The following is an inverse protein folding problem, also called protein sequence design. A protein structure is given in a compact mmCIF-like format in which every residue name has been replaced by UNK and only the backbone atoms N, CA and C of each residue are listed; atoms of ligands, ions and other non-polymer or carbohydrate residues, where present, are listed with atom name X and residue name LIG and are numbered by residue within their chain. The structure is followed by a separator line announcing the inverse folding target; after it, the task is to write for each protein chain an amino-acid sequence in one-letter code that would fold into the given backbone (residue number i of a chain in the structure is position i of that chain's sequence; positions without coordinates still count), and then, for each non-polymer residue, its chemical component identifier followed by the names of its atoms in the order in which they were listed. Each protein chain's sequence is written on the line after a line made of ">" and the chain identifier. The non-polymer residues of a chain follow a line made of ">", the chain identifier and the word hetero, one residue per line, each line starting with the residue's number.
data_IF_238858817024
#
_entry.id   IF_238858817024
#
_cell.length_a   1.000
_cell.length_b   1.000
_cell.length_c   1.000
_cell.angle_alpha   90.00
_cell.angle_beta   90.00
_cell.angle_gamma   90.00
#
_symmetry.space_group_name_H-M   'P 1'
#
loop_
_entity.id
_entity.type
_entity.pdbx_description
1 polymer ?
#
# COMPACT_ATOMS: atom_id res chain seq x y z
N UNK A 1 -18.66 8.72 6.26
CA UNK A 1 -17.82 8.10 6.37
C UNK A 1 -17.37 8.19 7.91
N UNK A 2 -17.60 6.80 8.40
CA UNK A 2 -16.92 6.30 9.93
C UNK A 2 -15.96 5.76 9.44
N UNK A 3 -15.07 5.49 11.05
CA UNK A 3 -14.19 4.75 11.36
C UNK A 3 -14.12 3.11 11.18
N UNK A 4 -15.89 2.84 11.33
CA UNK A 4 -16.00 1.35 10.80
C UNK A 4 -15.93 1.36 9.54
N UNK A 5 -16.66 2.31 8.83
CA UNK A 5 -16.32 2.24 6.83
C UNK A 5 -15.25 2.32 6.54
N UNK A 6 -14.44 2.68 6.93
CA UNK A 6 -12.87 2.73 6.43
C UNK A 6 -12.17 1.17 6.98
N UNK A 7 -12.41 0.76 8.08
CA UNK A 7 -11.99 -0.42 8.31
C UNK A 7 -12.64 -1.69 7.31
N UNK A 8 -13.84 -1.41 7.22
CA UNK A 8 -14.25 -2.19 6.37
C UNK A 8 -14.11 -2.09 4.83
N UNK A 9 -13.66 -1.09 4.31
CA UNK A 9 -12.98 -1.28 3.35
C UNK A 9 -12.33 -1.85 2.78
N UNK A 10 -11.53 -2.29 3.81
CA UNK A 10 -9.95 -3.01 3.36
C UNK A 10 -9.93 -4.56 4.29
N UNK A 11 -11.25 -4.62 4.79
CA UNK A 11 -11.71 -6.01 5.36
C UNK A 11 -11.44 -7.68 4.43
N UNK A 12 -12.68 -7.66 3.59
CA UNK A 12 -12.54 -8.75 2.37
C UNK A 12 -12.03 -8.20 1.05
N UNK A 13 -11.40 -7.09 0.68
CA UNK A 13 -10.92 -6.98 -0.62
C UNK A 13 -10.07 -7.72 -1.17
N UNK A 14 -9.95 -8.04 -2.43
CA UNK A 14 -8.44 -8.73 -2.98
C UNK A 14 -7.59 -7.68 -2.90
N UNK A 15 -6.47 -7.66 -3.02
CA UNK A 15 -4.97 -6.78 -3.31
C UNK A 15 -5.17 -6.40 -4.59
N UNK A 16 -5.13 -5.41 -5.12
CA UNK A 16 -5.42 -4.59 -5.93
C UNK A 16 -6.70 -4.01 -6.33
N UNK A 17 -7.62 -4.78 -5.67
CA UNK A 17 -9.47 -3.73 -5.70
C UNK A 17 -9.30 -2.27 -5.94
N UNK A 18 -9.06 -1.30 -4.73
CA UNK A 18 -8.56 0.34 -5.17
C UNK A 18 -8.25 0.59 -6.03
N UNK A 19 -6.72 -0.01 -5.74
CA UNK A 19 -6.02 0.48 -7.28
C UNK A 19 -6.42 0.23 -8.62
N UNK A 20 -7.78 -0.41 -8.77
CA UNK A 20 -8.31 -1.26 -10.38
C UNK A 20 -9.05 0.28 -9.94
N UNK A 21 -9.69 0.69 -9.01
CA UNK A 21 -10.99 1.96 -8.87
C UNK A 21 -9.83 2.78 -9.52
N UNK A 22 -8.67 3.32 -8.87
CA UNK A 22 -8.26 4.65 -9.74
C UNK A 22 -7.54 4.95 -10.87
N UNK A 23 -6.91 3.25 -11.16
CA UNK A 23 -6.73 3.08 -12.58
C UNK A 23 -7.78 3.56 -13.82
N UNK A 24 -8.82 2.42 -13.06
CA UNK A 24 -10.14 3.36 -13.56
C UNK A 24 -10.48 4.75 -14.08
N UNK A 25 -10.43 5.74 -12.89
CA UNK A 25 -10.86 6.51 -12.86
C UNK A 25 -9.85 7.77 -13.52
N UNK A 26 -8.17 7.44 -13.63
CA UNK A 26 -7.25 7.46 -14.12
C UNK A 26 -7.92 7.75 -15.49
N UNK A 27 -8.21 6.71 -16.30
CA UNK A 27 -8.04 6.16 -17.95
C UNK A 27 -9.34 6.63 -18.44
N UNK A 28 -10.35 6.98 -17.39
CA UNK A 28 -11.69 8.12 -18.03
C UNK A 28 -11.26 9.42 -18.26
N UNK A 29 -10.16 9.86 -17.50
CA UNK A 29 -9.71 11.07 -17.95
C UNK A 29 -10.22 11.79 -16.70
N UNK A 30 -10.80 11.06 -15.31
CA UNK A 30 -11.32 11.80 -14.43
C UNK A 30 -10.36 13.22 -13.77
N UNK A 31 -9.55 12.78 -13.44
CA UNK A 31 -8.39 13.59 -12.96
C UNK A 31 -6.70 14.25 -14.28
N UNK A 32 -7.70 14.68 -15.70
CA UNK A 32 -7.11 14.97 -16.68
C UNK A 32 -6.89 14.09 -17.38
N UNK A 33 -5.61 15.27 -18.56
CA UNK A 33 -5.56 13.54 -20.01
C UNK A 33 -4.65 12.79 -19.29
N UNK A 34 -4.47 11.58 -19.82
CA UNK A 34 -3.64 10.48 -19.99
C UNK A 34 -2.52 10.24 -20.66
N UNK A 35 -1.60 10.43 -20.44
CA UNK A 35 -0.18 10.71 -21.34
C UNK A 35 0.78 9.43 -21.04
N UNK A 36 1.00 8.39 -22.32
CA UNK A 36 1.64 7.50 -22.35
C UNK A 36 3.19 7.97 -22.50
N UNK A 37 4.15 6.35 -21.94
CA UNK A 37 5.42 6.72 -22.63
C UNK A 37 5.88 5.47 -23.10
N UNK A 38 6.40 5.73 -24.49
CA UNK A 38 6.89 4.87 -25.48
C UNK A 38 7.85 4.27 -25.15
N UNK A 39 8.54 4.92 -24.84
CA UNK A 39 9.90 4.51 -23.93
C UNK A 39 10.07 3.32 -22.76
N UNK A 40 8.77 3.47 -22.02
CA UNK A 40 8.18 2.42 -20.91
C UNK A 40 7.54 1.48 -21.28
N UNK A 41 6.49 1.68 -22.31
CA UNK A 41 6.02 -0.04 -23.49
C UNK A 41 5.62 0.56 -24.32
N UNK A 42 5.87 -0.41 -25.43
CA UNK A 42 5.20 -0.34 -26.38
C UNK A 42 3.76 -0.49 -26.82
N UNK A 43 3.28 0.99 -26.44
CA UNK A 43 2.17 0.89 -26.71
C UNK A 43 1.29 0.53 -28.49
N UNK A 44 0.62 -0.15 -29.01
CA UNK A 44 0.15 -0.49 -30.72
C UNK A 44 -0.70 0.97 -30.83
N UNK A 45 -0.74 2.57 -30.51
CA UNK A 45 -1.06 3.67 -31.07
C UNK A 45 -0.55 4.55 -30.25
N UNK A 46 -1.09 5.70 -30.13
CA UNK A 46 -0.66 7.10 -29.47
C UNK A 46 -1.59 7.42 -28.64
N UNK A 47 -2.32 6.22 -28.15
CA UNK A 47 -3.26 6.64 -27.00
C UNK A 47 -3.68 5.32 -26.19
N UNK A 48 -4.00 5.11 -25.35
CA UNK A 48 -4.49 4.08 -24.05
C UNK A 48 -5.56 3.36 -24.62
N UNK A 49 -5.23 1.96 -25.18
CA UNK A 49 -6.52 1.48 -25.85
C UNK A 49 -6.32 0.17 -24.77
N UNK A 50 -7.68 -0.59 -24.97
CA UNK A 50 -7.74 -1.18 -23.98
C UNK A 50 -7.06 -2.36 -23.86
N UNK A 51 -6.67 -2.94 -24.72
CA UNK A 51 -5.13 -4.13 -24.68
C UNK A 51 -3.80 -3.43 -23.93
N UNK A 52 -3.56 -2.31 -24.19
CA UNK A 52 -2.00 -1.51 -24.12
C UNK A 52 -2.52 -0.91 -22.60
N UNK A 53 -3.59 -0.33 -22.05
CA UNK A 53 -4.08 0.03 -21.61
C UNK A 53 -4.88 -0.72 -20.30
N UNK A 54 -6.02 -0.61 -20.31
CA UNK A 54 -6.83 -1.08 -19.15
C UNK A 54 -6.05 -2.32 -18.75
N UNK A 55 -5.97 -3.71 -20.06
CA UNK A 55 -5.38 -4.95 -19.71
C UNK A 55 -3.86 -5.02 -19.21
N UNK A 56 -2.96 -4.45 -20.12
CA UNK A 56 -1.39 -4.07 -19.68
C UNK A 56 -1.75 -3.75 -17.75
N UNK A 57 -2.08 -2.34 -17.48
CA UNK A 57 -2.40 -2.22 -16.17
C UNK A 57 -2.86 -2.92 -15.52
N UNK A 58 -3.55 -3.59 -15.31
CA UNK A 58 -4.07 -4.47 -14.79
C UNK A 58 -3.17 -5.88 -14.44
N UNK A 59 -2.79 -6.07 -15.38
CA UNK A 59 -1.78 -7.19 -15.59
C UNK A 59 -0.36 -6.42 -14.46
N UNK A 60 -0.05 -5.32 -14.72
CA UNK A 60 1.32 -5.20 -13.92
C UNK A 60 0.86 -4.45 -12.46
N UNK A 61 -0.86 -4.30 -12.28
CA UNK A 61 -1.03 -4.40 -10.97
C UNK A 61 -1.07 -6.06 -10.33
N UNK A 62 -1.64 -7.03 -10.93
CA UNK A 62 -1.38 -7.82 -10.29
C UNK A 62 -0.29 -8.48 -10.39
N UNK A 63 0.51 -9.08 -10.77
CA UNK A 63 1.91 -8.57 -10.86
C UNK A 63 3.34 -7.87 -9.75
N UNK A 64 2.61 -6.73 -9.72
CA UNK A 64 3.28 -6.01 -8.78
C UNK A 64 3.06 -7.00 -7.50
N UNK A 65 1.87 -6.91 -7.29
CA UNK A 65 1.20 -7.40 -6.14
C UNK A 65 1.60 -8.82 -5.83
N UNK A 66 1.71 -9.99 -6.46
CA UNK A 66 2.44 -11.00 -6.46
C UNK A 66 3.87 -10.63 -5.97
N UNK A 67 4.50 -10.13 -7.29
CA UNK A 67 6.38 -10.45 -6.51
C UNK A 67 6.01 -9.36 -5.04
N UNK A 68 5.62 -8.39 -4.67
CA UNK A 68 5.60 -8.18 -4.11
C UNK A 68 5.29 -8.71 -2.42
N UNK A 69 4.28 -10.04 -2.74
CA UNK A 69 3.58 -10.87 -1.57
C UNK A 69 4.95 -11.54 -1.30
N UNK A 70 5.84 -12.16 -1.93
CA UNK A 70 6.67 -13.07 -1.55
C UNK A 70 7.71 -12.71 -0.91
N UNK A 71 8.20 -11.43 -0.96
CA UNK A 71 9.00 -10.21 0.03
C UNK A 71 8.53 -10.21 1.39
N UNK A 72 7.03 -9.87 1.18
CA UNK A 72 6.40 -9.24 2.29
C UNK A 72 6.48 -10.09 3.53
N UNK A 73 6.14 -11.50 2.73
CA UNK A 73 5.86 -12.16 3.73
C UNK A 73 7.17 -13.38 4.18
N UNK A 74 8.23 -13.07 3.49
CA UNK A 74 9.46 -13.43 3.98
C UNK A 74 9.41 -12.60 5.16
N UNK A 75 9.64 -11.56 5.17
CA UNK A 75 10.05 -10.45 6.29
C UNK A 75 9.04 -10.36 7.42
N UNK A 76 7.79 -10.94 7.07
CA UNK A 76 6.67 -11.73 8.15
C UNK A 76 6.97 -12.65 8.85
N UNK A 77 7.68 -13.64 8.51
CA UNK A 77 7.94 -14.90 9.01
C UNK A 77 9.25 -14.60 9.61
N UNK A 78 10.31 -14.07 9.29
CA UNK A 78 11.89 -13.62 9.59
C UNK A 78 11.52 -12.59 10.69
N UNK A 79 10.26 -11.46 10.94
CA UNK A 79 10.39 -10.32 11.99
C UNK A 79 9.37 -11.15 13.30
N UNK A 80 8.27 -12.24 13.18
CA UNK A 80 7.23 -12.76 14.25
C UNK A 80 6.64 -11.62 14.50
N UNK A 81 6.52 -10.55 14.46
CA UNK A 81 5.92 -9.57 15.59
C UNK A 81 4.68 -9.70 15.56
N UNK A 82 3.96 -9.57 16.53
CA UNK A 82 2.83 -9.61 17.40
C UNK A 82 2.08 -8.83 16.94
N UNK A 83 0.34 -9.13 16.11
CA UNK A 83 -0.61 -8.16 16.11
C UNK A 83 -0.93 -7.21 17.24
N UNK A 84 -1.30 -6.56 16.91
CA UNK A 84 -1.93 -5.21 18.17
C UNK A 84 -3.05 -5.72 19.10
N UNK A 85 -3.76 -6.57 18.56
CA UNK A 85 -5.13 -7.51 19.27
C UNK A 85 -4.09 -8.51 20.17
N UNK A 86 -3.02 -9.26 19.98
CA UNK A 86 -1.88 -10.26 21.18
C UNK A 86 -1.83 -9.14 21.72
N UNK A 87 -0.98 -8.32 21.67
CA UNK A 87 -0.98 -7.28 22.73
C UNK A 87 -1.31 -6.72 23.69
N UNK A 88 -2.46 -5.89 23.34
CA UNK A 88 -3.78 -5.69 23.92
C UNK A 88 -4.67 -6.23 24.86
N UNK A 89 -4.48 -8.12 24.11
CA UNK A 89 -5.19 -8.49 24.97
C UNK A 89 -3.89 -9.20 26.43
N UNK A 90 -3.00 -9.68 25.73
CA UNK A 90 -1.84 -9.46 26.77
C UNK A 90 -1.54 -8.94 28.02
N UNK A 91 -2.15 -7.38 27.95
CA UNK A 91 -1.66 -6.42 28.89
C UNK A 91 -3.23 -6.97 29.51
N UNK A 92 -4.37 -6.94 28.74
CA UNK A 92 -5.32 -6.93 30.01
C UNK A 92 -5.78 -8.23 30.89
N UNK A 93 -5.20 -9.54 29.88
CA UNK A 93 -4.72 -10.28 30.80
C UNK A 93 -4.15 -10.48 31.96
N UNK A 94 -3.43 -9.42 31.79
CA UNK A 94 -1.84 -9.34 33.07
C UNK A 94 -0.40 -10.57 32.72
N UNK A 95 -0.60 -10.92 31.49
CA UNK A 95 0.57 -11.76 31.18
C UNK A 95 1.82 -10.38 31.18
N UNK A 96 1.18 -9.28 30.21
CA UNK A 96 2.27 -8.20 30.26
C UNK A 96 1.84 -7.11 32.17
N UNK A 97 2.69 -6.97 32.45
CA UNK A 97 2.43 -6.61 33.85
C UNK A 97 2.38 -4.86 33.18
N UNK A 98 1.81 -4.16 34.25
CA UNK A 98 1.76 -2.34 33.61
C UNK A 98 3.20 -1.90 33.95
N UNK A 99 3.90 -2.43 34.84
CA UNK A 99 5.20 -1.20 34.79
C UNK A 99 6.05 -1.21 33.53
N UNK A 100 5.83 -2.22 32.69
CA UNK A 100 5.94 -2.15 31.06
C UNK A 100 4.88 -1.46 30.44
N UNK A 101 4.31 -1.01 30.69
CA UNK A 101 3.07 -0.28 29.52
C UNK A 101 3.09 1.02 30.21
N UNK A 102 2.79 2.29 29.02
CA UNK A 102 2.90 3.47 29.71
C UNK A 102 1.20 3.86 30.54
N UNK A 103 1.31 4.52 31.29
CA UNK A 103 0.05 4.31 32.27
C UNK A 103 -1.32 4.99 31.82
N UNK A 104 -1.51 5.87 30.82
CA UNK A 104 -2.58 6.03 29.68
C UNK A 104 -2.79 5.10 29.04
N UNK A 105 -2.21 3.80 28.69
CA UNK A 105 -2.06 3.36 27.50
C UNK A 105 -2.91 1.98 28.26
N UNK A 106 -1.99 1.73 29.12
CA UNK A 106 -2.52 0.39 30.31
C UNK A 106 -3.97 1.13 30.72
N UNK A 107 -4.24 2.06 31.13
CA UNK A 107 -5.79 2.19 31.39
C UNK A 107 -7.03 2.45 30.36
N UNK A 108 -5.84 2.69 28.95
CA UNK A 108 -7.28 2.58 27.74
C UNK A 108 -7.07 0.96 27.49
N UNK A 109 -6.69 0.52 27.98
CA UNK A 109 -6.19 -0.97 27.58
C UNK A 109 -7.71 -1.75 27.92
N UNK A 110 -7.64 -1.55 29.73
CA UNK A 110 -8.60 -2.20 30.99
C UNK A 110 -9.97 -1.31 30.38
N UNK A 111 -10.11 -0.37 30.04
CA UNK A 111 -11.62 0.30 29.48
C UNK A 111 -11.78 -0.28 28.23
N UNK A 112 -11.21 -1.27 27.63
CA UNK A 112 -11.92 -2.11 26.18
C UNK A 112 -12.77 -3.32 27.06
N UNK A 113 -12.13 -3.63 28.10
CA UNK A 113 -12.97 -4.59 28.82
C UNK A 113 -13.19 -6.56 27.60
N UNK A 114 -11.39 -6.33 27.64
CA UNK A 114 -11.69 -7.22 26.38
C UNK A 114 -11.67 -8.98 27.47
N UNK A 115 -12.24 -10.00 26.65
CA UNK A 115 -12.32 -11.24 26.99
C UNK A 115 -11.77 -12.11 26.01
N UNK A 116 -11.31 -12.46 24.98
CA UNK A 116 -10.28 -12.46 23.82
C UNK A 116 -9.36 -11.37 22.99
N UNK A 117 -8.66 -12.02 22.41
CA UNK A 117 -8.17 -11.03 21.52
C UNK A 117 -8.51 -10.30 20.43
N UNK A 118 -9.41 -11.04 19.62
CA UNK A 118 -10.18 -10.81 18.48
C UNK A 118 -11.16 -9.08 19.28
N UNK A 119 -11.58 -8.78 20.05
CA UNK A 119 -12.53 -8.15 20.67
C UNK A 119 -11.41 -6.88 20.54
N UNK A 120 -10.28 -6.89 20.45
CA UNK A 120 -9.53 -5.21 20.04
C UNK A 120 -10.15 -4.92 18.43
N UNK A 121 -10.24 -5.42 17.63
CA UNK A 121 -10.37 -5.52 16.11
C UNK A 121 -11.65 -5.01 16.14
N UNK A 122 -11.79 -4.20 14.66
CA UNK A 122 -13.01 -3.78 13.97
C UNK A 122 -13.59 -5.29 13.64
N UNK A 123 -12.74 -6.37 12.89
CA UNK A 123 -12.95 -7.60 12.22
C UNK A 123 -13.39 -8.79 13.49
N UNK A 124 -14.74 -9.54 12.74
CA UNK A 124 -15.07 -10.53 13.86
C UNK A 124 -14.03 -11.23 14.62
N UNK A 125 -13.30 -11.63 13.15
CA UNK A 125 -12.38 -12.75 13.01
C UNK A 125 -10.87 -12.44 13.41
N UNK A 126 -10.44 -11.71 14.26
CA UNK A 126 -9.58 -10.54 14.53
C UNK A 126 -8.44 -10.49 13.03
N UNK A 127 -7.52 -10.72 13.38
CA UNK A 127 -6.50 -10.25 12.38
C UNK A 127 -5.92 -11.64 11.44
N UNK A 128 -5.93 -11.32 10.41
CA UNK A 128 -5.15 -12.72 9.70
C UNK A 128 -3.92 -13.38 10.34
N UNK A 129 -4.14 -14.52 10.54
CA UNK A 129 -3.20 -15.93 10.60
C UNK A 129 -1.96 -15.57 9.99
N UNK A 130 -0.81 -14.22 10.39
CA UNK A 130 0.05 -14.64 9.88
C UNK A 130 0.84 -12.89 10.76
N UNK A 131 1.94 -13.04 10.85
CA UNK A 131 2.67 -11.94 11.56
C UNK A 131 2.48 -10.54 11.27
N UNK A 132 2.09 -9.63 12.40
CA UNK A 132 2.03 -8.11 11.85
C UNK A 132 2.63 -7.45 11.09
N UNK A 133 4.30 -7.52 11.17
CA UNK A 133 5.35 -6.60 10.22
C UNK A 133 5.89 -7.35 9.25
N UNK A 134 5.97 -6.52 7.89
CA UNK A 134 5.16 -5.80 7.68
C UNK A 134 4.13 -6.00 6.83
N UNK A 135 3.10 -4.86 6.84
CA UNK A 135 1.53 -4.97 6.05
C UNK A 135 1.76 -4.72 5.08
N UNK A 136 0.96 -5.94 4.95
CA UNK A 136 0.71 -6.88 3.58
C UNK A 136 0.09 -5.55 2.49
N UNK A 137 -1.19 -5.27 3.22
CA UNK A 137 -1.97 -4.18 2.14
C UNK A 137 -0.90 -3.18 1.76
N UNK A 138 -0.26 -2.53 2.60
CA UNK A 138 0.46 -1.58 2.81
C UNK A 138 1.74 -1.97 0.86
N UNK A 139 1.98 -2.84 1.69
CA UNK A 139 3.01 -3.53 0.26
C UNK A 139 2.70 -3.47 -0.74
N UNK A 140 1.93 -3.75 -0.97
CA UNK A 140 0.81 -4.18 -2.27
C UNK A 140 0.31 -2.48 -2.83
N UNK A 141 0.05 -1.87 -1.80
CA UNK A 141 -0.57 -0.04 -2.41
C UNK A 141 0.69 0.46 -2.87
N UNK A 142 1.28 0.47 -4.09
CA UNK A 142 2.27 1.35 -4.41
C UNK A 142 2.18 2.17 -5.73
N UNK A 143 0.77 2.07 -6.23
CA UNK A 143 0.26 2.41 -7.74
C UNK A 143 0.89 4.06 -7.73
N UNK A 144 0.77 4.80 -6.75
CA UNK A 144 1.44 5.89 -6.73
C UNK A 144 2.72 5.92 -7.39
N UNK A 145 3.80 4.96 -6.81
CA UNK A 145 4.98 4.70 -7.64
C UNK A 145 5.11 4.15 -9.07
N UNK A 146 4.39 3.04 -9.41
CA UNK A 146 4.73 2.56 -10.50
C UNK A 146 4.12 3.05 -11.81
N UNK A 147 3.06 3.09 -11.52
CA UNK A 147 2.37 3.97 -12.26
C UNK A 147 2.70 5.49 -13.37
N UNK A 148 3.13 5.95 -12.19
CA UNK A 148 4.16 7.23 -12.24
C UNK A 148 5.23 6.52 -13.53
N UNK A 149 5.91 5.64 -13.42
CA UNK A 149 6.71 4.76 -14.10
C UNK A 149 6.42 4.23 -15.14
N UNK A 150 5.30 3.89 -15.21
CA UNK A 150 4.30 3.36 -16.74
C UNK A 150 3.87 4.37 -17.44
N UNK A 151 2.97 5.85 -16.97
CA UNK A 151 2.74 6.49 -17.53
C UNK A 151 3.21 7.87 -17.38
N UNK A 152 2.93 8.94 -18.26
CA UNK A 152 3.11 10.82 -17.28
C UNK A 152 2.35 11.15 -16.72
N UNK A 153 1.80 11.08 -15.63
CA UNK A 153 0.83 11.55 -14.89
C UNK A 153 0.85 13.07 -14.75
N UNK A 154 -0.28 13.57 -14.39
CA UNK A 154 -0.88 14.69 -14.00
C UNK A 154 -0.35 14.59 -12.37
N UNK A 155 0.37 15.80 -11.94
CA UNK A 155 0.09 16.36 -10.59
C UNK A 155 -0.96 15.92 -9.53
N UNK A 156 -2.27 16.07 -10.05
CA UNK A 156 -3.45 15.35 -9.52
C UNK A 156 -3.61 14.16 -9.63
N UNK A 157 -3.07 13.57 -10.58
CA UNK A 157 -3.10 11.84 -10.61
C UNK A 157 -2.09 11.64 -10.03
N UNK A 158 -1.09 11.96 -9.42
CA UNK A 158 0.10 11.66 -8.44
C UNK A 158 -0.62 11.73 -6.79
N UNK A 159 -1.53 12.74 -6.73
CA UNK A 159 -1.87 12.90 -5.68
C UNK A 159 -3.07 12.19 -5.36
N UNK A 160 -3.87 11.76 -5.99
CA UNK A 160 -5.08 10.88 -6.26
C UNK A 160 -4.25 9.61 -5.75
N UNK A 161 -3.63 9.04 -6.73
CA UNK A 161 -2.69 8.05 -6.35
C UNK A 161 -2.26 7.70 -5.07
N UNK A 162 -1.35 8.67 -4.57
CA UNK A 162 -0.92 8.72 -2.92
C UNK A 162 -1.66 8.71 -2.23
N UNK A 163 -2.50 9.25 -2.24
CA UNK A 163 -4.12 8.66 -1.14
C UNK A 163 -4.52 7.74 -1.18
N UNK A 164 -5.06 6.72 -1.80
CA UNK A 164 -4.94 5.64 -2.07
C UNK A 164 -4.19 4.38 -1.76
N UNK A 165 -3.07 4.74 -1.88
CA UNK A 165 -1.87 3.83 -1.31
C UNK A 165 -2.11 4.00 -0.01
N UNK A 166 -1.96 5.33 0.66
CA UNK A 166 -1.68 5.75 2.33
C UNK A 166 -3.14 5.32 2.72
N UNK A 167 -4.31 5.37 2.18
CA UNK A 167 -5.99 5.35 2.61
C UNK A 167 -5.72 3.41 2.56
N UNK A 168 -5.92 2.54 1.84
CA UNK A 168 -5.96 1.12 2.05
C UNK A 168 -4.45 1.04 2.88
N UNK A 169 -3.42 1.27 3.39
CA UNK A 169 -2.63 1.20 4.77
C UNK A 169 -3.09 1.84 5.89
N UNK A 170 -3.63 2.89 5.98
CA UNK A 170 -3.60 3.16 6.91
C UNK A 170 -5.22 2.58 7.94
N UNK A 171 -6.14 2.30 7.23
CA UNK A 171 -7.40 1.68 7.14
C UNK A 171 -7.15 0.52 8.01
N UNK A 172 -5.95 -0.38 7.77
CA UNK A 172 -5.50 -1.45 8.66
C UNK A 172 -5.37 -1.11 10.22
N UNK A 173 -4.73 -0.08 10.35
CA UNK A 173 -4.85 0.23 11.96
C UNK A 173 -5.51 0.85 12.21
N UNK A 174 -6.57 1.35 11.78
CA UNK A 174 -8.20 1.86 11.87
C UNK A 174 -8.71 0.67 12.35
N UNK A 175 -8.54 -0.60 11.50
CA UNK A 175 -9.51 -1.96 11.88
C UNK A 175 -9.12 -2.18 13.14
N UNK A 176 -7.23 -2.06 13.81
CA UNK A 176 -7.04 -2.43 14.79
C UNK A 176 -5.99 -3.95 14.65
N UNK A 177 -5.70 -3.91 13.14
CA UNK A 177 -4.82 -5.19 12.97
C UNK A 177 -3.32 -4.98 12.47
N UNK A 178 -2.98 -3.82 12.18
CA UNK A 178 -1.95 -3.14 12.04
C UNK A 178 -1.04 -2.11 12.77
N UNK A 179 -0.03 -1.87 13.22
CA UNK A 179 0.80 -0.74 14.05
C UNK A 179 1.22 0.23 12.96
N UNK A 180 1.38 1.59 13.08
CA UNK A 180 1.27 2.76 12.18
C UNK A 180 2.46 2.69 11.22
N UNK A 181 3.85 1.35 12.46
CA UNK A 181 5.20 1.48 11.63
C UNK A 181 4.91 0.15 10.63
N UNK A 182 4.11 -1.12 10.76
CA UNK A 182 3.72 -1.86 10.41
C UNK A 182 3.61 -1.18 8.76
N UNK A 183 2.77 -0.47 8.81
CA UNK A 183 2.10 0.24 7.15
C UNK A 183 3.09 0.87 6.26
N UNK A 184 4.06 1.90 6.42
CA UNK A 184 5.00 2.71 6.62
C UNK A 184 6.24 1.49 6.09
N UNK A 185 6.13 0.32 6.72
CA UNK A 185 7.74 -0.39 6.21
C UNK A 185 7.27 -1.18 5.42
N UNK A 186 5.75 -1.14 4.89
CA UNK A 186 4.57 -2.07 4.00
C UNK A 186 5.19 -1.21 2.64
N UNK A 187 4.97 -0.04 2.51
CA UNK A 187 4.74 0.95 1.31
C UNK A 187 6.22 1.11 1.26
N UNK A 188 7.25 1.54 2.20
CA UNK A 188 8.32 1.24 1.96
C UNK A 188 9.09 0.22 1.13
N UNK A 189 8.95 -1.10 1.60
CA UNK A 189 9.36 -2.69 1.02
C UNK A 189 8.48 -2.82 -0.41
N UNK A 190 7.34 -2.33 -0.45
CA UNK A 190 6.66 -2.23 -1.69
C UNK A 190 6.90 -1.17 -3.17
N UNK A 191 7.90 -0.34 -2.55
CA UNK A 191 8.02 0.88 -3.68
C UNK A 191 9.93 0.17 -3.85
N UNK A 192 10.58 0.06 -2.80
CA UNK A 192 11.81 -0.76 -3.02
C UNK A 192 11.92 -2.21 -3.67
N UNK A 193 10.77 -2.85 -4.09
CA UNK A 193 10.77 -4.18 -4.73
C UNK A 193 10.78 -3.77 -6.05
N UNK A 194 9.24 -2.98 -6.05
CA UNK A 194 9.35 -2.28 -7.57
C UNK A 194 10.20 -1.56 -8.21
N UNK A 195 10.67 -0.82 -7.38
CA UNK A 195 12.36 -0.05 -8.09
C UNK A 195 13.10 -0.91 -8.44
N UNK A 196 13.39 -2.01 -7.87
CA UNK A 196 14.57 -3.47 -8.89
C UNK A 196 13.73 -4.03 -10.15
N UNK A 197 12.64 -4.34 -9.50
CA UNK A 197 11.74 -5.62 -10.64
C UNK A 197 11.40 -4.81 -11.65
N UNK A 198 10.97 -3.44 -11.71
CA UNK A 198 9.86 -3.25 -12.64
C UNK A 198 10.61 -2.73 -14.12
N UNK A 199 11.80 -2.24 -13.64
CA UNK A 199 12.63 -2.25 -15.09
C UNK A 199 12.86 -2.97 -15.95
N UNK A 200 13.15 -4.59 -15.34
CA UNK A 200 13.24 -5.55 -15.98
C UNK A 200 11.95 -6.29 -16.44
N UNK A 201 10.73 -6.16 -16.20
CA UNK A 201 9.56 -6.46 -16.33
C UNK A 201 9.00 -6.25 -17.48
N UNK A 202 8.92 -4.79 -17.03
CA UNK A 202 8.74 -4.07 -18.65
C UNK A 202 8.96 -3.86 -19.82
N UNK A 203 10.45 -4.07 -19.35
CA UNK A 203 11.54 -4.63 -20.68
C UNK A 203 10.94 -5.56 -20.99
N UNK A 204 11.37 -6.78 -20.49
CA UNK A 204 10.94 -8.22 -20.83
C UNK A 204 9.01 -8.29 -21.55
N UNK A 205 8.28 -7.99 -20.73
CA UNK A 205 7.26 -8.40 -21.22
C UNK A 205 6.81 -6.94 -21.99
N UNK A 206 6.89 -6.23 -22.17
CA UNK A 206 6.25 -4.52 -23.03
C UNK A 206 7.24 -3.91 -23.55
N UNK A 207 8.68 -4.76 -24.22
CA UNK A 207 9.59 -4.37 -24.81
C UNK A 207 9.75 -2.62 -24.46
N UNK A 208 9.80 -2.37 -23.68
CA UNK A 208 10.27 -1.09 -22.62
C UNK A 208 12.07 -0.81 -23.04
N UNK A 209 12.73 0.28 -23.14
CA UNK A 209 14.06 0.75 -22.61
C UNK A 209 14.63 0.23 -21.30
N UNK A 210 15.33 -0.69 -20.88
CA UNK A 210 15.36 -0.90 -19.63
C UNK A 210 16.08 -0.02 -18.64
N UNK A 211 17.00 0.77 -19.56
CA UNK A 211 18.22 1.71 -19.44
C UNK A 211 17.16 3.19 -18.76
N UNK A 212 16.37 3.72 -19.67
CA UNK A 212 15.41 4.77 -19.61
C UNK A 212 14.42 4.26 -18.62
N UNK A 213 13.81 3.04 -18.01
CA UNK A 213 12.89 2.67 -16.94
C UNK A 213 13.99 3.08 -15.84
N UNK A 214 14.62 2.07 -15.56
CA UNK A 214 15.66 2.77 -14.34
C UNK A 214 15.83 4.18 -14.30
N UNK A 215 16.32 4.82 -14.96
CA UNK A 215 16.72 6.19 -14.72
C UNK A 215 15.11 7.10 -14.43
N UNK A 216 14.21 6.67 -15.02
CA UNK A 216 12.76 7.07 -14.53
C UNK A 216 12.17 6.93 -13.10
N UNK A 217 12.64 5.74 -12.69
CA UNK A 217 12.12 4.88 -11.98
C UNK A 217 13.15 5.41 -10.58
N UNK A 218 14.29 6.14 -10.25
CA UNK A 218 15.06 6.53 -9.84
C UNK A 218 14.34 8.05 -8.94
N UNK A 219 14.20 8.54 -10.25
CA UNK A 219 13.65 9.87 -11.01
C UNK A 219 11.77 10.32 -10.01
N UNK A 220 10.90 9.47 -10.17
CA UNK A 220 10.11 9.48 -9.68
C UNK A 220 9.83 8.29 -8.33
N UNK A 221 10.75 8.50 -7.71
CA UNK A 221 10.88 7.44 -6.38
C UNK A 221 10.63 8.86 -5.14
N UNK A 222 9.92 8.44 -4.04
CA UNK A 222 9.65 9.35 -3.02
C UNK A 222 9.58 8.28 -2.08
N UNK A 223 10.45 9.43 -0.55
CA UNK A 223 10.47 8.88 0.65
C UNK A 223 9.01 9.14 1.06
N UNK A 224 8.67 7.83 2.12
CA UNK A 224 7.14 7.41 3.05
C UNK A 224 7.53 8.02 3.93
N UNK A 225 8.55 8.24 4.69
CA UNK A 225 9.00 9.16 5.75
C UNK A 225 9.08 10.49 5.85
N UNK A 226 8.70 11.40 4.48
CA UNK A 226 9.22 12.55 3.97
C UNK A 226 7.25 13.06 3.76
N UNK A 227 6.54 11.97 3.51
CA UNK A 227 4.88 12.55 3.16
C UNK A 227 4.06 12.73 4.31
N UNK A 228 3.38 14.51 4.73
CA UNK A 228 2.71 14.21 5.93
C UNK A 228 1.53 13.59 5.04
N UNK A 229 0.45 12.67 5.90
CA UNK A 229 -0.98 12.45 5.34
C UNK A 229 -1.49 13.36 5.66
N UNK A 230 -1.46 14.64 6.28
CA UNK A 230 -2.44 15.19 6.25
C UNK A 230 -2.41 16.61 4.74
N UNK A 231 -1.24 16.37 4.19
CA UNK A 231 -1.26 16.99 3.27
C UNK A 231 -0.24 16.58 2.45
N UNK A 232 -0.76 15.06 1.80
CA UNK A 232 -0.45 13.56 0.69
C UNK A 232 -0.25 14.46 -0.49
N UNK A 233 -0.41 15.63 -0.87
CA UNK A 233 -0.37 16.40 -1.99
C UNK A 233 0.40 17.46 -2.38
N UNK A 234 0.62 18.13 -1.16
CA UNK A 234 2.13 18.99 -1.58
C UNK A 234 3.30 18.75 -1.00
N UNK A 235 4.62 18.98 -2.03
CA UNK A 235 6.15 18.29 -2.31
C UNK A 235 5.84 17.50 -3.74
N UNK A 236 4.99 17.96 -4.93
CA UNK A 236 4.90 17.23 -6.19
C UNK A 236 6.01 18.20 -7.09
N UNK A 237 6.64 18.46 -5.94
CA UNK A 237 8.65 19.11 -6.51
C UNK A 237 9.46 18.11 -6.56
N UNK A 238 9.31 17.31 -7.98
CA UNK A 238 10.68 16.21 -8.34
C UNK A 238 11.86 16.96 -7.94
N UNK A 239 12.36 15.91 -6.96
CA UNK A 239 14.15 16.59 -7.30
C UNK A 239 14.30 16.28 -8.90
#
# INVERSE_FOLDING_TARGET
>A
FTLGDMAGAVYDEPPCYWQGYIIRDILSGKYGPVTVDDQVMKWRGNSVEFIDGVIALTEICTWAVFHVSNHNFAAKYLTGMPRPEEVAYAVAAGEIRQKHVPDQLYTNIMKLNLNHAVDFTAYPDGSPRHPSYPAMHSAASNISFWLQVVLKPTAEQICEMKKIDYAVSYARTVAGVHYPQDNKAGLKLGQEIMKRELPHYLSEKFHGDEEYIREKVEKVSFNWDEIDPADICDNLSYS
#
